data_IF_882264483652
#
_entry.id   IF_882264483652
#
_cell.length_a   1.000
_cell.length_b   1.000
_cell.length_c   1.000
_cell.angle_alpha   90.00
_cell.angle_beta   90.00
_cell.angle_gamma   90.00
#
_symmetry.space_group_name_H-M   'P 1'
#
loop_
_entity.id
_entity.type
_entity.pdbx_description
1 polymer ?
#
# COMPACT_ATOMS: atom_id res chain seq x y z
N UNK A 1 5.26 8.51 -26.56
CA UNK A 1 4.86 8.64 -25.08
C UNK A 1 4.30 9.53 -25.00
N UNK A 2 2.91 9.41 -24.06
CA UNK A 2 2.25 10.21 -23.59
C UNK A 2 2.21 11.32 -22.42
N UNK A 3 1.69 12.23 -21.80
CA UNK A 3 1.76 12.94 -20.90
C UNK A 3 1.16 11.99 -19.69
N UNK A 4 2.36 11.72 -18.63
CA UNK A 4 1.19 10.95 -17.54
C UNK A 4 1.38 11.71 -16.25
N UNK A 5 -0.35 11.99 -15.58
CA UNK A 5 -0.05 12.78 -14.28
C UNK A 5 0.01 11.51 -13.21
N UNK A 6 1.25 11.93 -12.14
CA UNK A 6 1.03 10.89 -11.03
C UNK A 6 0.64 11.51 -9.88
N UNK A 7 -0.36 10.75 -9.11
CA UNK A 7 -0.88 11.12 -7.71
C UNK A 7 0.29 10.95 -6.98
N UNK A 8 0.79 12.09 -5.89
CA UNK A 8 1.73 11.60 -5.24
C UNK A 8 1.29 11.20 -3.43
N UNK A 9 0.45 11.78 -3.20
CA UNK A 9 -0.43 11.44 -2.12
C UNK A 9 -1.94 11.41 -2.11
N UNK A 10 -2.55 10.68 -1.50
CA UNK A 10 -3.88 10.61 -1.20
C UNK A 10 -3.98 9.95 0.14
N UNK A 11 -4.72 10.75 0.51
CA UNK A 11 -5.55 10.66 2.21
C UNK A 11 -7.00 10.56 2.51
N UNK A 12 -7.50 9.54 2.65
CA UNK A 12 -8.52 8.97 2.84
C UNK A 12 -8.92 8.82 4.20
N UNK A 13 -10.20 9.26 5.22
CA UNK A 13 -10.17 9.12 6.54
C UNK A 13 -11.16 8.26 6.63
N UNK A 14 -10.49 7.21 6.98
CA UNK A 14 -11.67 6.20 7.42
C UNK A 14 -12.03 5.71 8.62
N UNK A 15 -13.23 7.09 8.43
CA UNK A 15 -14.22 6.94 9.80
C UNK A 15 -15.57 6.64 9.79
N UNK A 16 -16.35 6.65 10.39
CA UNK A 16 -17.77 6.37 10.27
C UNK A 16 -18.64 6.75 8.72
N UNK A 17 -17.66 8.12 8.28
CA UNK A 17 -18.25 8.78 7.48
C UNK A 17 -17.77 7.91 5.85
N UNK A 18 -17.05 7.29 5.85
CA UNK A 18 -15.98 6.56 4.69
C UNK A 18 -17.41 5.95 3.62
N UNK A 19 -18.30 5.60 4.38
CA UNK A 19 -19.30 4.91 3.21
C UNK A 19 -20.11 5.51 2.18
N UNK A 20 -19.51 7.23 2.97
CA UNK A 20 -20.12 8.25 1.60
C UNK A 20 -19.61 8.42 0.57
N UNK A 21 -18.36 7.35 0.68
CA UNK A 21 -17.17 7.89 -0.50
C UNK A 21 -16.49 9.42 -0.97
N UNK A 22 -16.68 10.07 0.04
CA UNK A 22 -16.37 11.66 0.08
C UNK A 22 -14.93 11.34 -1.09
N UNK A 23 -13.86 10.44 -0.36
CA UNK A 23 -12.80 10.22 -0.72
C UNK A 23 -12.58 9.43 -2.43
N UNK A 24 -13.41 8.76 -2.59
CA UNK A 24 -13.49 8.05 -3.80
C UNK A 24 -13.90 9.30 -4.79
N UNK A 25 -14.59 10.46 -4.20
CA UNK A 25 -15.55 11.68 -5.40
C UNK A 25 -13.77 12.57 -5.69
N UNK A 26 -13.39 12.47 -4.68
CA UNK A 26 -12.30 13.56 -5.14
C UNK A 26 -11.39 12.94 -6.37
N UNK A 27 -11.10 11.40 -6.54
CA UNK A 27 -10.63 10.87 -7.68
C UNK A 27 -11.63 11.23 -9.61
N UNK A 28 -12.99 11.32 -8.80
CA UNK A 28 -13.48 11.76 -10.03
C UNK A 28 -12.64 13.23 -10.64
N UNK A 29 -13.02 14.06 -9.57
CA UNK A 29 -12.65 15.74 -10.07
C UNK A 29 -11.40 15.88 -10.31
N UNK A 30 -10.30 15.00 -10.05
CA UNK A 30 -9.10 14.61 -10.27
C UNK A 30 -8.37 14.50 -11.49
N UNK A 31 -9.44 13.16 -11.74
CA UNK A 31 -8.73 12.45 -13.25
C UNK A 31 -9.50 13.63 -14.29
N UNK A 32 -10.80 14.12 -14.23
CA UNK A 32 -11.30 14.90 -14.59
C UNK A 32 -10.44 15.85 -14.92
N UNK A 33 -9.83 16.53 -14.08
CA UNK A 33 -9.05 17.91 -14.57
C UNK A 33 -7.75 17.63 -15.23
N UNK A 34 -7.34 16.13 -14.80
CA UNK A 34 -6.18 15.69 -15.74
C UNK A 34 -6.42 15.37 -17.21
N UNK A 35 -7.78 15.07 -17.12
CA UNK A 35 -8.65 14.78 -18.83
C UNK A 35 -8.57 16.10 -19.44
N UNK A 36 -8.95 17.28 -18.83
CA UNK A 36 -8.64 18.81 -19.57
C UNK A 36 -7.58 19.27 -19.96
N UNK A 37 -6.35 18.92 -18.99
CA UNK A 37 -5.32 19.40 -19.14
C UNK A 37 -4.27 18.41 -20.25
N UNK A 38 -4.85 17.31 -20.40
CA UNK A 38 -4.60 16.69 -21.58
C UNK A 38 -3.54 15.61 -21.41
N UNK A 39 -3.82 14.75 -20.21
CA UNK A 39 -3.23 14.19 -19.71
C UNK A 39 -3.55 12.54 -20.57
N UNK A 40 -2.63 11.80 -20.70
CA UNK A 40 -2.88 10.33 -21.47
C UNK A 40 -3.23 8.77 -20.43
N UNK A 41 -2.34 9.74 -19.10
CA UNK A 41 -2.51 8.70 -17.89
C UNK A 41 -2.19 8.94 -16.56
N UNK A 42 -3.37 8.72 -16.05
CA UNK A 42 -3.55 9.13 -14.53
C UNK A 42 -2.99 7.80 -13.69
N UNK A 43 -2.20 8.30 -13.02
CA UNK A 43 -1.12 7.32 -12.48
C UNK A 43 -1.22 7.08 -10.77
N UNK A 44 -1.97 6.61 -10.40
CA UNK A 44 -2.24 6.12 -8.39
C UNK A 44 -1.06 6.26 -7.69
N UNK A 45 0.52 5.75 -8.53
CA UNK A 45 1.20 5.14 -7.39
C UNK A 45 1.71 3.70 -7.14
N UNK A 46 2.50 3.68 -6.40
CA UNK A 46 2.28 2.21 -5.69
C UNK A 46 1.53 1.64 -4.71
N UNK A 47 0.67 0.79 -4.67
CA UNK A 47 0.01 0.14 -3.51
C UNK A 47 -1.23 -0.60 -4.71
N UNK A 48 -1.78 -1.75 -3.68
CA UNK A 48 -2.74 -2.28 -4.12
C UNK A 48 -3.91 -2.38 -3.20
N UNK A 49 -4.85 -1.11 -3.21
CA UNK A 49 -6.24 -0.54 -2.43
C UNK A 49 -7.11 -1.02 -3.49
N UNK A 50 -8.11 -1.11 -2.74
CA UNK A 50 -9.67 -1.68 -3.80
C UNK A 50 -10.07 -0.65 -4.63
N UNK A 51 -9.84 0.98 -4.46
CA UNK A 51 -10.04 1.72 -5.45
C UNK A 51 -9.16 1.65 -6.63
N UNK A 52 -7.90 1.51 -6.54
CA UNK A 52 -7.43 1.39 -7.09
C UNK A 52 -6.94 0.58 -8.31
N UNK A 53 -7.89 -0.52 -8.17
CA UNK A 53 -8.04 -1.45 -8.69
C UNK A 53 -9.15 -1.66 -9.63
N UNK A 54 -10.47 0.09 -8.90
CA UNK A 54 -11.69 0.19 -9.93
C UNK A 54 -11.32 1.19 -10.91
N UNK A 55 -10.35 2.02 -10.80
CA UNK A 55 -10.07 3.01 -11.83
C UNK A 55 -8.86 2.77 -12.43
N UNK A 56 -8.01 2.03 -11.89
CA UNK A 56 -6.61 2.14 -13.00
C UNK A 56 -7.37 0.38 -13.77
N UNK A 57 -7.07 0.62 -15.52
CA UNK A 57 -6.64 -0.52 -16.68
C UNK A 57 -5.59 -1.01 -16.63
N UNK A 58 -4.35 -0.33 -16.47
CA UNK A 58 -2.97 -0.51 -16.49
C UNK A 58 -2.68 -1.28 -15.25
N UNK A 59 -1.99 -2.11 -15.45
CA UNK A 59 -0.97 -2.75 -14.27
C UNK A 59 0.71 -2.78 -14.57
N UNK A 60 1.07 -2.09 -13.44
CA UNK A 60 2.99 -1.27 -14.15
C UNK A 60 3.83 -2.42 -12.32
N UNK A 61 3.93 -3.52 -12.95
CA UNK A 61 4.41 -4.83 -12.43
C UNK A 61 5.96 -3.74 -11.82
N UNK A 62 6.62 -3.66 -10.44
CA UNK A 62 7.70 -2.92 -10.19
C UNK A 62 8.50 -4.40 -9.56
N UNK A 63 9.79 -4.36 -9.67
CA UNK A 63 10.56 -5.22 -9.33
C UNK A 63 12.04 -4.39 -8.65
N UNK A 64 12.64 -4.93 -7.36
CA UNK A 64 13.32 -4.17 -6.39
C UNK A 64 14.57 -5.16 -7.19
N UNK A 65 15.82 -4.34 -7.95
CA UNK A 65 16.96 -4.96 -8.23
C UNK A 65 18.29 -4.97 -7.85
N UNK A 66 18.90 -5.84 -7.06
CA UNK A 66 19.99 -5.67 -6.59
C UNK A 66 21.10 -6.67 -7.34
N UNK A 67 22.19 -5.51 -8.16
CA UNK A 67 23.43 -5.44 -8.98
C UNK A 67 24.73 -5.91 -7.85
N UNK A 68 25.03 -7.07 -7.15
CA UNK A 68 26.25 -7.25 -6.03
C UNK A 68 27.43 -6.97 -7.40
N UNK A 69 28.52 -6.06 -6.30
CA UNK A 69 29.40 -6.25 -7.28
C UNK A 69 31.01 -6.85 -6.39
N UNK A 70 30.09 -7.88 -5.10
CA UNK A 70 31.73 -8.59 -4.54
C UNK A 70 30.92 -9.42 -4.24
N UNK A 71 31.83 -10.36 -3.31
CA UNK A 71 31.22 -11.92 -2.86
C UNK A 71 30.40 -11.54 -1.92
N UNK A 72 30.70 -10.64 -0.61
CA UNK A 72 30.08 -10.16 0.47
C UNK A 72 28.63 -9.20 0.00
N UNK A 73 28.45 -8.78 -1.09
CA UNK A 73 27.28 -8.02 -1.79
C UNK A 73 26.31 -9.29 -2.23
N UNK A 74 27.16 -10.65 -2.50
CA UNK A 74 26.05 -11.54 -3.41
C UNK A 74 25.89 -12.42 -2.32
N UNK A 75 26.70 -12.75 -1.22
CA UNK A 75 25.76 -13.03 0.47
C UNK A 75 24.65 -11.67 0.86
N UNK A 76 25.23 -10.42 0.56
CA UNK A 76 23.79 -9.34 1.19
C UNK A 76 22.30 -9.61 0.66
N UNK A 77 23.05 -9.60 -1.04
CA UNK A 77 21.77 -9.39 -1.58
C UNK A 77 20.96 -10.80 -1.59
N UNK A 78 21.32 -12.12 -1.30
CA UNK A 78 20.85 -13.31 -1.08
C UNK A 78 19.96 -13.11 0.24
N UNK A 79 20.82 -12.66 1.43
CA UNK A 79 19.67 -12.55 2.62
C UNK A 79 18.49 -11.65 1.95
N UNK A 80 18.51 -10.34 1.51
CA UNK A 80 18.09 -9.49 1.42
C UNK A 80 16.47 -9.87 0.63
N UNK A 81 17.11 -10.73 -0.32
CA UNK A 81 16.17 -12.15 -1.18
C UNK A 81 14.97 -12.93 -0.47
N UNK A 82 15.54 -13.81 0.31
CA UNK A 82 15.60 -14.44 1.38
C UNK A 82 13.83 -13.93 1.98
N UNK A 83 14.57 -12.83 2.84
CA UNK A 83 14.05 -12.27 3.27
C UNK A 83 12.91 -11.37 3.38
N UNK A 84 13.10 -10.69 1.36
CA UNK A 84 11.75 -10.11 1.06
C UNK A 84 10.11 -11.51 0.96
N UNK A 85 11.01 -12.97 0.47
CA UNK A 85 10.00 -13.92 0.25
C UNK A 85 9.13 -14.17 1.13
N UNK A 86 10.45 -14.26 2.25
CA UNK A 86 9.38 -14.46 4.18
C UNK A 86 8.41 -13.52 4.45
N UNK A 87 8.33 -12.56 3.89
CA UNK A 87 7.72 -11.04 4.24
C UNK A 87 6.59 -11.38 2.99
N UNK A 88 6.94 -11.78 1.91
CA UNK A 88 5.62 -11.99 1.24
C UNK A 88 5.41 -13.08 1.33
N UNK A 89 5.13 -14.39 2.00
CA UNK A 89 4.84 -15.60 2.41
C UNK A 89 4.12 -15.28 3.73
N UNK A 90 4.30 -14.64 4.66
CA UNK A 90 3.83 -14.40 5.40
C UNK A 90 2.34 -12.96 5.53
N UNK A 91 2.62 -12.20 4.67
CA UNK A 91 1.43 -11.38 4.06
C UNK A 91 0.58 -11.95 3.53
N UNK A 92 0.93 -12.81 2.26
CA UNK A 92 -0.20 -13.03 1.47
C UNK A 92 -0.89 -14.48 1.90
N UNK A 93 -0.19 -15.05 3.09
CA UNK A 93 -1.35 -15.98 3.91
C UNK A 93 -1.85 -15.70 5.08
N UNK A 94 -3.50 -15.36 4.83
CA UNK A 94 -4.32 -15.13 5.85
C UNK A 94 -3.67 -15.72 7.14
N UNK A 95 -3.71 -17.06 7.17
CA UNK A 95 -3.46 -17.77 8.20
C UNK A 95 -2.47 -17.61 9.30
N UNK A 96 -1.14 -17.32 8.30
CA UNK A 96 0.04 -17.01 8.99
C UNK A 96 0.14 -15.99 9.32
N UNK A 97 -0.63 -14.81 8.85
CA UNK A 97 -0.87 -13.56 9.07
C UNK A 97 -1.60 -13.40 10.62
N UNK A 98 -2.62 -14.29 10.62
CA UNK A 98 -3.14 -13.82 11.89
C UNK A 98 -2.32 -14.40 13.34
N UNK A 99 -1.60 -15.92 12.50
CA UNK A 99 -0.45 -16.54 13.57
C UNK A 99 0.24 -15.45 13.95
N UNK A 100 1.36 -14.52 12.64
CA UNK A 100 1.93 -13.75 12.85
C UNK A 100 1.57 -12.27 14.53
N UNK A 101 0.26 -11.73 13.92
CA UNK A 101 -0.55 -10.74 14.91
C UNK A 101 -0.65 -11.51 16.05
N UNK A 102 -1.10 -12.72 16.39
CA UNK A 102 -1.35 -12.65 17.60
C UNK A 102 0.28 -13.48 18.77
N UNK A 103 1.30 -13.60 17.82
CA UNK A 103 2.46 -13.99 18.36
C UNK A 103 3.02 -12.63 18.71
N UNK A 104 2.89 -11.23 18.17
CA UNK A 104 3.41 -10.64 18.09
C UNK A 104 2.36 -8.94 19.10
N UNK A 105 1.40 -9.43 19.55
CA UNK A 105 0.46 -9.27 20.21
C UNK A 105 0.92 -9.94 21.61
N UNK A 106 1.00 -11.03 21.84
CA UNK A 106 2.05 -11.81 23.37
C UNK A 106 3.36 -11.02 23.38
N UNK A 107 4.10 -11.30 22.40
CA UNK A 107 5.40 -10.81 22.93
C UNK A 107 5.35 -9.07 22.84
N UNK A 108 4.64 -8.16 22.69
CA UNK A 108 4.53 -6.54 22.92
C UNK A 108 3.78 -6.59 24.01
N UNK A 109 3.79 -7.36 24.86
CA UNK A 109 3.29 -7.58 26.47
C UNK A 109 1.49 -6.84 26.06
N UNK A 110 0.88 -7.01 27.11
CA UNK A 110 -0.44 -6.65 26.48
C UNK A 110 -0.51 -4.86 26.99
N UNK A 111 -0.81 -4.23 26.08
CA UNK A 111 -0.94 -3.17 26.09
C UNK A 111 -2.57 -2.35 26.84
N UNK A 112 -2.50 -1.61 27.77
CA UNK A 112 -3.54 -0.60 28.35
C UNK A 112 -4.87 -0.99 27.67
N UNK A 113 -5.99 -0.95 27.99
CA UNK A 113 -6.86 -0.79 27.41
C UNK A 113 -7.30 0.42 27.14
N UNK A 114 -7.79 1.16 26.27
CA UNK A 114 -8.13 2.02 25.77
C UNK A 114 -8.90 3.24 26.62
N UNK A 115 -8.68 4.51 26.95
CA UNK A 115 -9.66 5.32 27.78
C UNK A 115 -11.02 5.48 27.71
N UNK A 116 -12.01 5.17 28.46
CA UNK A 116 -13.44 5.21 28.22
C UNK A 116 -13.95 6.93 28.22
N UNK A 117 -14.19 6.38 26.74
CA UNK A 117 -14.95 7.64 25.83
C UNK A 117 -15.65 8.50 27.05
N UNK A 118 -15.65 9.78 27.42
CA UNK A 118 -16.52 9.91 28.57
C UNK A 118 -17.64 10.95 27.89
N UNK A 119 -18.69 10.67 27.24
CA UNK A 119 -19.81 11.14 26.56
C UNK A 119 -20.37 12.20 27.44
N UNK A 120 -20.24 13.81 26.79
CA UNK A 120 -21.19 14.59 27.69
C UNK A 120 -21.41 15.76 26.68
#
# INVERSE_FOLDING_TARGET
CGKRLICEFGAIADDDLAFTSPGDFLFFDNIQEACELGFDVYDFSVGDEAYKRLWCDIEVQHFEVLAPLTLKGHALAAAMRQGARAKAFIKNNPTVWRLTKMLRRRAAGQAAPPPAEDDS
#
